data_IF_117933937575
#
_entry.id   IF_117933937575
#
_cell.length_a   1.000
_cell.length_b   1.000
_cell.length_c   1.000
_cell.angle_alpha   90.00
_cell.angle_beta   90.00
_cell.angle_gamma   90.00
#
_symmetry.space_group_name_H-M   'P 1'
#
loop_
_entity.id
_entity.type
_entity.pdbx_description
1 polymer ?
#
# COMPACT_ATOMS: atom_id res chain seq x y z
N UNK A 1 25.21 -5.75 -3.18
CA UNK A 1 24.18 -6.39 -2.49
C UNK A 1 22.55 -6.49 -3.41
N UNK A 2 22.46 -7.77 -4.26
CA UNK A 2 21.50 -7.87 -5.10
C UNK A 2 20.47 -7.98 -4.32
N UNK A 3 19.60 -6.86 -4.19
CA UNK A 3 18.30 -7.24 -3.35
C UNK A 3 17.33 -7.97 -4.98
N UNK A 4 16.74 -9.06 -4.75
CA UNK A 4 15.87 -9.97 -5.69
C UNK A 4 14.75 -8.88 -6.08
N UNK A 5 14.24 -8.88 -7.35
CA UNK A 5 13.23 -7.67 -7.88
C UNK A 5 11.74 -8.52 -6.99
N UNK A 6 11.55 -8.17 -5.63
CA UNK A 6 10.65 -8.64 -4.87
C UNK A 6 9.23 -8.56 -5.58
N UNK A 7 8.79 -7.89 -6.25
CA UNK A 7 7.45 -7.17 -7.19
C UNK A 7 7.65 -6.98 -8.39
N UNK A 8 8.14 -7.84 -9.58
CA UNK A 8 7.63 -7.94 -10.48
C UNK A 8 6.44 -9.29 -11.21
N UNK A 9 5.34 -8.86 -10.56
CA UNK A 9 4.05 -8.82 -11.00
C UNK A 9 3.49 -8.52 -12.22
N UNK A 10 3.61 -8.32 -13.31
CA UNK A 10 3.38 -8.03 -14.53
C UNK A 10 1.63 -7.69 -13.89
N UNK A 11 1.09 -6.43 -14.10
CA UNK A 11 -0.11 -5.88 -13.61
C UNK A 11 -0.19 -5.10 -12.46
N UNK A 12 1.23 -4.70 -11.70
CA UNK A 12 0.78 -3.79 -10.40
C UNK A 12 0.53 -2.45 -11.05
N UNK A 13 -0.57 -1.32 -10.34
CA UNK A 13 -0.04 -0.10 -11.14
C UNK A 13 1.10 0.72 -10.79
N UNK A 14 1.94 1.16 -11.58
CA UNK A 14 2.81 1.66 -11.60
C UNK A 14 2.97 3.26 -11.43
N UNK A 15 1.48 3.29 -11.37
CA UNK A 15 1.33 5.49 -11.38
C UNK A 15 1.42 5.82 -10.45
N UNK A 16 1.14 7.05 -9.64
CA UNK A 16 0.55 7.93 -8.86
C UNK A 16 -0.57 6.77 -8.11
N UNK A 17 -0.47 7.16 -6.88
CA UNK A 17 -1.66 6.77 -5.65
C UNK A 17 -2.95 7.73 -5.84
N UNK A 18 -4.05 6.96 -6.48
CA UNK A 18 -5.55 7.79 -6.21
C UNK A 18 -5.47 7.70 -4.54
N UNK A 19 -6.20 8.84 -4.97
CA UNK A 19 -7.28 9.22 -4.08
C UNK A 19 -7.99 8.20 -3.02
N UNK A 20 -8.51 7.25 -3.93
CA UNK A 20 -9.50 5.99 -3.74
C UNK A 20 -8.86 4.62 -3.02
N UNK A 21 -7.29 4.75 -4.15
CA UNK A 21 -6.31 4.05 -3.67
C UNK A 21 -6.14 3.67 -2.04
N UNK A 22 -5.91 5.14 -1.78
CA UNK A 22 -5.41 5.87 -0.30
C UNK A 22 -6.70 5.63 0.56
N UNK A 23 -7.87 5.72 0.08
CA UNK A 23 -9.05 5.42 1.21
C UNK A 23 -9.45 4.15 1.15
N UNK A 24 -9.08 3.06 0.36
CA UNK A 24 -9.34 1.52 1.23
C UNK A 24 -8.21 1.22 1.39
N UNK A 25 -6.97 1.98 1.71
CA UNK A 25 -5.64 1.35 2.02
C UNK A 25 -5.59 2.42 3.70
N UNK A 26 -6.13 3.29 3.87
CA UNK A 26 -6.66 3.96 5.16
C UNK A 26 -7.50 2.85 6.09
N UNK A 27 -8.54 3.12 5.49
CA UNK A 27 -9.79 1.99 5.98
C UNK A 27 -9.59 0.46 6.09
N UNK A 28 -8.95 0.37 5.59
CA UNK A 28 -8.13 -1.25 6.09
C UNK A 28 -7.76 -1.05 6.98
N UNK A 29 -6.22 -0.42 7.42
CA UNK A 29 -5.58 -0.07 8.40
C UNK A 29 -6.15 0.38 9.56
N UNK A 30 -7.37 1.03 9.33
CA UNK A 30 -8.29 1.48 10.70
C UNK A 30 -8.57 0.47 11.33
N UNK A 31 -9.33 -0.69 10.05
CA UNK A 31 -10.33 -1.43 10.73
C UNK A 31 -9.36 -2.97 11.02
N UNK A 32 -7.99 -3.12 10.38
CA UNK A 32 -7.33 -4.18 10.95
C UNK A 32 -5.73 -4.17 11.51
N UNK A 33 -5.48 -2.83 11.52
CA UNK A 33 -4.14 -2.02 12.15
C UNK A 33 -2.88 -2.66 11.45
N UNK A 34 -1.99 -2.10 11.89
CA UNK A 34 -0.86 -2.62 10.94
C UNK A 34 0.04 -3.75 10.61
N UNK A 35 -0.37 -4.75 11.77
CA UNK A 35 -0.04 -6.32 11.55
C UNK A 35 -0.31 -7.15 10.25
N UNK A 36 -1.11 -6.59 9.26
CA UNK A 36 -1.55 -7.50 8.22
C UNK A 36 -1.26 -7.18 7.08
N UNK A 37 0.01 -6.29 6.42
CA UNK A 37 0.47 -5.71 5.40
C UNK A 37 0.82 -6.89 4.40
N UNK A 38 1.02 -8.17 4.59
CA UNK A 38 1.56 -9.49 3.86
C UNK A 38 0.16 -9.30 3.14
N UNK A 39 -1.10 -9.19 3.68
CA UNK A 39 -2.55 -9.83 2.51
C UNK A 39 -3.10 -8.83 2.59
N UNK A 40 -3.19 -7.67 2.70
CA UNK A 40 -3.41 -5.98 2.78
C UNK A 40 -3.78 -5.69 1.40
N UNK A 41 -3.08 -6.12 0.36
CA UNK A 41 -3.30 -5.18 -0.71
C UNK A 41 -4.24 -6.57 -1.23
N UNK A 42 -4.15 -7.75 -1.13
CA UNK A 42 -5.29 -8.68 -1.42
C UNK A 42 -6.96 -8.32 -0.97
N UNK A 43 -6.58 -8.30 0.53
CA UNK A 43 -7.80 -7.83 1.56
C UNK A 43 -8.61 -6.95 1.08
N UNK A 44 -7.64 -5.54 0.40
CA UNK A 44 -8.05 -3.91 0.18
C UNK A 44 -8.40 -3.95 -1.03
N UNK A 45 -8.10 -5.32 -2.30
CA UNK A 45 -8.36 -4.94 -3.48
C UNK A 45 -7.45 -4.02 -4.00
N UNK A 46 -6.50 -3.91 -3.31
CA UNK A 46 -5.80 -2.98 -3.86
C UNK A 46 -4.20 -3.79 -5.42
N UNK A 47 -4.05 -3.45 -6.17
CA UNK A 47 -2.96 -4.04 -6.82
C UNK A 47 -1.94 -2.95 -6.77
N UNK A 48 -1.15 -3.28 -5.45
CA UNK A 48 -0.48 -2.74 -5.17
C UNK A 48 0.51 -3.55 -4.58
N UNK A 49 1.88 -3.59 -4.39
CA UNK A 49 2.45 -4.38 -3.20
C UNK A 49 2.99 -3.96 -2.31
N UNK A 50 2.93 -4.81 -0.97
CA UNK A 50 3.18 -4.38 0.22
C UNK A 50 4.13 -3.21 0.58
N UNK A 51 5.42 -3.48 -0.20
CA UNK A 51 5.89 -2.34 0.02
C UNK A 51 5.78 -0.79 0.07
N UNK A 52 4.94 -1.18 -1.24
CA UNK A 52 3.97 0.20 -1.93
C UNK A 52 3.37 0.75 -0.71
N UNK A 53 2.17 0.06 -0.14
CA UNK A 53 0.60 -0.04 0.39
C UNK A 53 2.30 0.51 1.75
N UNK A 54 2.91 0.40 2.45
CA UNK A 54 3.81 0.67 3.55
C UNK A 54 4.41 2.18 3.59
N UNK A 55 4.66 2.18 2.25
CA UNK A 55 5.55 3.19 2.34
C UNK A 55 4.20 4.70 2.29
N UNK A 56 3.30 3.94 1.31
CA UNK A 56 2.12 5.32 1.22
C UNK A 56 1.66 5.77 2.56
N UNK A 57 1.35 4.51 3.52
CA UNK A 57 0.86 5.02 4.89
C UNK A 57 0.94 5.92 5.36
N UNK A 58 2.44 6.09 5.35
CA UNK A 58 3.32 7.15 5.92
C UNK A 58 3.44 8.13 5.65
N UNK A 59 2.81 8.22 4.34
CA UNK A 59 3.00 9.32 3.16
C UNK A 59 1.49 10.11 3.70
N UNK A 60 0.87 8.99 3.37
CA UNK A 60 -0.18 10.23 3.71
C UNK A 60 -0.83 10.89 5.38
N UNK A 61 -0.26 9.73 5.93
CA UNK A 61 0.11 10.59 7.30
C UNK A 61 0.44 11.97 7.71
N UNK A 62 1.61 11.31 7.21
CA UNK A 62 2.56 12.73 7.15
C UNK A 62 1.91 14.26 6.46
N UNK A 63 0.82 13.91 5.50
CA UNK A 63 -0.05 14.80 4.58
C UNK A 63 -0.86 15.51 5.23
N UNK A 64 -1.69 14.46 6.51
CA UNK A 64 -2.97 15.16 7.47
C UNK A 64 -2.01 15.38 8.69
N UNK A 65 -0.99 15.21 9.08
CA UNK A 65 0.15 16.29 9.88
C UNK A 65 0.45 17.41 9.86
N UNK A 66 0.28 18.03 8.63
CA UNK A 66 0.26 19.03 7.96
C UNK A 66 -0.52 20.83 7.60
#
# INVERSE_FOLDING_TARGET
MGRSPCCEKDGLKKGPWMPEEDQKLLAYIEQHGHGCWRSLPAKAGLQRCRKSCCLRDRQVKNSLAS
#
